data_IF_280514046376
#
_entry.id   IF_280514046376
#
_cell.length_a   1.000
_cell.length_b   1.000
_cell.length_c   1.000
_cell.angle_alpha   90.00
_cell.angle_beta   90.00
_cell.angle_gamma   90.00
#
_symmetry.space_group_name_H-M   'P 1'
#
loop_
_entity.id
_entity.type
_entity.pdbx_description
1 polymer ?
#
# COMPACT_ATOMS: atom_id res chain seq x y z
N UNK A 1 45.64 35.35 10.84
CA UNK A 1 45.69 34.17 11.66
C UNK A 1 46.19 33.03 11.29
N UNK A 2 47.41 32.29 12.33
CA UNK A 2 47.70 30.81 11.74
C UNK A 2 46.90 29.49 11.83
N UNK A 3 46.67 29.31 10.97
CA UNK A 3 46.12 28.10 11.17
C UNK A 3 46.57 26.85 11.83
N UNK A 4 46.17 26.29 13.16
CA UNK A 4 46.41 25.26 14.22
C UNK A 4 45.70 23.92 13.56
N UNK A 5 46.81 22.70 13.67
CA UNK A 5 46.47 21.49 14.05
C UNK A 5 46.37 21.07 15.03
N UNK A 6 44.86 20.84 15.65
CA UNK A 6 44.43 20.46 16.68
C UNK A 6 44.97 19.31 17.37
N UNK A 7 45.66 19.27 18.57
CA UNK A 7 45.79 17.64 19.14
C UNK A 7 44.91 17.23 19.24
N UNK A 8 44.84 15.41 19.41
CA UNK A 8 43.68 14.38 18.96
C UNK A 8 43.10 14.35 20.37
N UNK A 9 43.60 14.67 21.62
CA UNK A 9 42.61 14.85 23.17
C UNK A 9 41.88 15.82 22.83
N UNK A 10 42.10 16.96 22.57
CA UNK A 10 41.36 18.37 22.20
C UNK A 10 40.50 18.44 21.32
N UNK A 11 40.64 17.71 20.15
CA UNK A 11 39.90 17.31 18.77
C UNK A 11 38.83 16.42 19.27
N UNK A 12 39.21 15.21 19.96
CA UNK A 12 38.27 14.21 20.19
C UNK A 12 37.17 14.39 21.99
N UNK A 13 37.63 15.39 22.50
CA UNK A 13 36.90 16.08 23.53
C UNK A 13 36.03 17.23 23.01
N UNK A 14 36.07 17.70 21.79
CA UNK A 14 35.25 18.93 21.35
C UNK A 14 33.87 17.91 20.59
N UNK A 15 34.56 16.90 20.01
CA UNK A 15 33.75 16.27 18.85
C UNK A 15 32.75 15.27 19.87
N UNK A 16 33.20 14.92 20.64
CA UNK A 16 32.20 14.49 21.80
C UNK A 16 31.29 14.99 22.22
N UNK A 17 31.67 16.49 22.97
CA UNK A 17 30.66 17.44 23.27
C UNK A 17 29.82 17.97 22.24
N UNK A 18 29.91 18.11 20.95
CA UNK A 18 28.63 18.14 20.04
C UNK A 18 28.00 16.55 19.84
N UNK A 19 28.44 16.05 20.15
CA UNK A 19 27.75 14.33 19.74
C UNK A 19 26.85 14.22 20.77
N UNK A 20 27.45 15.01 22.25
CA UNK A 20 26.52 14.69 23.19
C UNK A 20 25.34 15.83 23.14
N UNK A 21 25.30 17.07 22.60
CA UNK A 21 23.91 18.01 22.36
C UNK A 21 23.08 17.46 21.40
N UNK A 22 23.81 16.98 19.96
CA UNK A 22 22.86 16.60 19.39
C UNK A 22 23.71 14.95 18.72
N UNK A 23 23.04 13.73 19.24
CA UNK A 23 23.85 12.50 19.24
C UNK A 23 23.94 11.80 17.15
N UNK A 24 22.49 12.70 16.91
CA UNK A 24 22.36 12.54 15.04
C UNK A 24 23.22 12.98 14.19
N UNK A 25 24.30 14.05 14.40
CA UNK A 25 24.97 14.55 13.50
C UNK A 25 25.73 13.96 12.71
N UNK A 26 25.82 13.86 11.48
CA UNK A 26 27.04 13.19 10.44
C UNK A 26 28.00 13.80 10.72
N UNK A 27 29.38 13.34 10.13
CA UNK A 27 31.06 14.07 9.62
C UNK A 27 30.77 15.27 9.74
N UNK A 28 29.96 15.48 8.35
CA UNK A 28 30.07 16.56 7.89
C UNK A 28 29.52 17.86 8.83
N UNK A 29 28.24 17.90 9.73
CA UNK A 29 27.63 18.75 10.41
C UNK A 29 28.75 18.76 11.67
N UNK A 30 29.48 17.90 11.91
CA UNK A 30 30.22 17.74 12.95
C UNK A 30 31.35 18.34 12.42
N UNK A 31 32.01 18.60 11.54
CA UNK A 31 32.92 19.12 10.81
C UNK A 31 32.73 20.82 10.81
N UNK A 32 31.65 21.05 10.13
CA UNK A 32 31.28 22.30 9.89
C UNK A 32 30.67 22.87 11.49
N UNK A 33 30.78 22.68 12.90
CA UNK A 33 30.35 22.70 14.07
C UNK A 33 31.55 22.80 14.96
N UNK A 34 32.72 22.44 14.19
CA UNK A 34 33.83 22.58 14.64
C UNK A 34 34.60 23.45 14.55
N UNK A 35 34.32 23.92 12.81
CA UNK A 35 34.91 24.95 12.18
C UNK A 35 34.17 26.48 12.57
N UNK A 36 33.30 26.17 13.22
CA UNK A 36 32.16 27.56 13.88
C UNK A 36 32.97 27.56 14.94
N UNK A 37 33.09 26.78 15.84
CA UNK A 37 33.88 27.08 17.38
C UNK A 37 35.35 26.85 17.36
N UNK A 38 36.10 26.70 16.21
CA UNK A 38 37.49 26.93 16.67
C UNK A 38 37.75 27.25 14.97
N UNK A 39 37.63 28.22 14.69
CA UNK A 39 37.50 28.77 13.49
C UNK A 39 38.71 28.83 12.40
N UNK A 40 40.23 28.91 13.48
CA UNK A 40 41.45 28.70 13.03
C UNK A 40 42.31 26.92 12.92
N UNK A 41 41.26 25.85 13.66
CA UNK A 41 41.56 25.21 13.52
C UNK A 41 41.74 24.22 12.38
N UNK A 42 42.64 23.13 11.57
CA UNK A 42 42.62 22.71 10.56
C UNK A 42 42.33 21.47 10.72
N UNK A 43 41.14 20.85 10.42
CA UNK A 43 40.98 19.39 10.99
C UNK A 43 40.17 19.04 9.31
N UNK A 44 39.96 18.13 9.33
CA UNK A 44 39.55 17.03 8.26
C UNK A 44 38.35 16.12 8.44
N UNK A 45 37.32 15.99 7.25
CA UNK A 45 36.65 14.77 7.31
C UNK A 45 36.90 13.21 7.76
N UNK A 46 37.92 13.05 7.20
CA UNK A 46 39.02 11.95 7.22
C UNK A 46 39.37 10.88 9.00
N UNK A 47 39.55 12.79 9.34
CA UNK A 47 40.46 12.69 11.33
C UNK A 47 39.16 12.83 11.73
N UNK A 48 38.49 13.83 11.52
CA UNK A 48 36.98 14.00 12.75
C UNK A 48 36.43 12.24 12.66
N UNK A 49 36.41 11.61 11.19
CA UNK A 49 36.03 9.97 11.39
C UNK A 49 36.52 9.30 11.93
N UNK A 50 38.04 9.13 11.61
CA UNK A 50 38.88 8.29 12.54
C UNK A 50 39.28 8.58 14.38
N UNK A 51 39.25 9.97 14.64
CA UNK A 51 39.04 10.07 16.28
C UNK A 51 37.59 9.50 16.71
N UNK A 52 36.49 9.61 16.08
CA UNK A 52 35.12 9.09 16.33
C UNK A 52 35.10 7.53 16.74
N UNK A 53 35.70 6.77 15.46
CA UNK A 53 35.78 5.11 15.60
C UNK A 53 36.86 5.17 17.03
N UNK A 54 37.93 5.73 16.94
CA UNK A 54 38.94 5.52 17.93
C UNK A 54 38.48 5.78 19.48
N UNK A 55 37.36 6.64 19.29
CA UNK A 55 37.18 6.83 20.84
C UNK A 55 35.63 6.33 20.80
N UNK A 56 34.90 5.18 20.48
CA UNK A 56 33.72 5.00 20.40
C UNK A 56 32.72 5.65 19.84
N UNK A 57 33.12 7.02 19.53
CA UNK A 57 31.78 8.15 19.38
C UNK A 57 30.87 7.73 17.95
N UNK A 58 29.82 7.52 18.67
CA UNK A 58 28.75 6.82 17.49
C UNK A 58 28.93 8.01 16.39
N UNK A 59 29.52 6.91 15.12
CA UNK A 59 29.37 7.81 13.31
C UNK A 59 27.91 7.85 12.96
N UNK A 60 27.04 8.84 13.03
CA UNK A 60 25.88 8.82 12.53
C UNK A 60 25.89 8.50 10.79
N UNK A 61 25.59 7.36 10.40
CA UNK A 61 25.89 6.78 8.95
C UNK A 61 25.40 7.56 8.27
N UNK A 62 25.61 7.44 6.65
CA UNK A 62 24.93 8.21 5.82
C UNK A 62 23.22 7.47 5.54
N UNK A 63 22.31 8.88 5.60
CA UNK A 63 20.70 7.83 5.92
C UNK A 63 20.43 7.34 4.14
N UNK A 64 21.24 6.97 3.77
CA UNK A 64 21.05 6.32 2.28
C UNK A 64 21.38 4.53 2.66
N UNK A 65 22.33 4.35 3.85
CA UNK A 65 23.16 2.60 3.70
C UNK A 65 22.53 2.57 5.54
N UNK A 66 21.20 2.76 6.18
CA UNK A 66 20.84 1.90 6.90
C UNK A 66 20.14 0.73 6.57
N UNK A 67 20.16 -0.55 5.95
CA UNK A 67 19.44 -1.54 6.25
C UNK A 67 17.96 -0.83 6.08
N UNK A 68 17.29 -0.78 5.08
CA UNK A 68 16.15 -0.64 6.16
C UNK A 68 15.61 -2.26 6.23
N UNK A 69 15.34 -2.55 7.17
CA UNK A 69 14.96 -3.69 8.07
C UNK A 69 13.72 -4.27 7.40
N UNK A 70 14.09 -5.37 6.40
CA UNK A 70 13.28 -5.92 5.38
C UNK A 70 11.80 -6.25 6.01
N UNK A 71 11.76 -6.26 7.17
CA UNK A 71 10.67 -7.31 8.10
C UNK A 71 9.31 -5.84 8.27
N UNK A 72 10.20 -4.72 7.74
CA UNK A 72 8.87 -3.60 8.20
C UNK A 72 8.63 -2.87 6.23
N UNK A 73 7.54 -2.62 6.45
CA UNK A 73 6.76 -2.31 5.36
C UNK A 73 6.81 -0.89 4.49
N UNK A 74 7.74 -0.45 3.51
CA UNK A 74 7.65 0.77 2.45
C UNK A 74 6.54 1.36 1.80
N UNK A 75 6.45 2.65 2.17
CA UNK A 75 5.31 3.71 1.25
C UNK A 75 6.47 4.71 0.89
N UNK A 76 5.14 5.27 0.03
CA UNK A 76 5.90 6.80 -0.36
C UNK A 76 4.94 7.42 -1.00
N UNK A 77 5.10 9.04 -0.51
CA UNK A 77 4.06 9.92 -1.32
C UNK A 77 4.18 9.52 -2.76
N UNK A 78 2.34 9.52 -3.22
CA UNK A 78 2.57 9.92 -4.52
C UNK A 78 1.97 11.27 -4.92
N UNK A 79 3.39 11.78 -5.75
CA UNK A 79 3.29 13.14 -6.38
C UNK A 79 2.92 13.04 -7.43
N UNK A 80 1.84 12.26 -7.77
CA UNK A 80 1.07 12.57 -9.20
C UNK A 80 -1.32 12.71 -8.88
N UNK A 81 -0.80 12.25 -7.49
CA UNK A 81 -2.10 12.86 -6.70
C UNK A 81 -2.44 13.93 -5.99
N UNK A 82 -3.38 14.35 -6.89
CA UNK A 82 -3.46 15.98 -6.18
C UNK A 82 -4.28 16.03 -4.60
N UNK A 83 -3.92 15.88 -4.21
CA UNK A 83 -4.61 15.59 -2.69
C UNK A 83 -5.22 16.33 -2.25
N UNK A 84 -4.82 18.16 -2.30
CA UNK A 84 -5.46 19.35 -2.51
C UNK A 84 -6.49 19.53 -3.01
N UNK A 85 -7.05 18.78 -4.53
CA UNK A 85 -7.72 18.96 -5.50
C UNK A 85 -8.73 18.17 -4.97
N UNK A 86 -8.19 16.67 -4.21
CA UNK A 86 -9.73 15.45 -3.97
C UNK A 86 -9.87 15.77 -2.40
N UNK A 87 -9.59 16.43 -2.34
CA UNK A 87 -10.03 16.91 -0.30
C UNK A 87 -10.13 18.15 -0.12
N UNK A 88 -10.49 19.28 -1.60
CA UNK A 88 -10.44 20.76 -1.65
C UNK A 88 -9.78 21.23 -0.46
N UNK A 89 -8.94 21.19 -0.53
CA UNK A 89 -7.44 21.76 0.07
C UNK A 89 -7.70 21.34 2.07
N UNK A 90 -8.58 20.28 2.28
CA UNK A 90 -8.89 20.22 3.60
C UNK A 90 -7.84 19.22 4.38
N UNK A 91 -6.96 18.59 3.48
CA UNK A 91 -5.81 17.48 3.91
C UNK A 91 -4.46 17.77 3.47
N UNK A 92 -3.26 17.51 3.78
CA UNK A 92 -1.87 17.31 3.07
C UNK A 92 -1.54 16.23 3.57
N UNK A 93 -0.90 15.38 2.42
CA UNK A 93 0.47 13.93 2.78
C UNK A 93 1.34 14.51 3.13
N UNK A 94 2.11 13.72 4.28
CA UNK A 94 3.61 13.96 4.24
C UNK A 94 4.23 12.27 4.60
N UNK A 95 5.07 13.01 4.55
CA UNK A 95 6.07 11.41 5.29
C UNK A 95 6.42 12.02 6.61
N UNK A 96 6.19 10.67 7.62
CA UNK A 96 6.40 10.58 8.63
C UNK A 96 7.51 10.27 9.29
N UNK A 97 8.19 9.31 8.87
CA UNK A 97 9.18 8.39 9.05
C UNK A 97 9.87 7.38 8.23
N UNK A 98 10.78 6.96 8.30
CA UNK A 98 11.28 5.57 6.98
C UNK A 98 9.86 3.96 7.92
N UNK A 99 9.69 4.28 9.52
CA UNK A 99 9.00 3.10 9.72
C UNK A 99 7.53 3.71 10.09
N UNK A 100 6.82 4.53 10.14
CA UNK A 100 5.73 4.81 10.35
C UNK A 100 5.02 5.35 8.33
N UNK A 101 6.11 5.71 7.74
CA UNK A 101 5.75 5.86 6.71
C UNK A 101 4.61 7.29 5.95
N UNK A 102 4.56 6.89 5.21
CA UNK A 102 3.52 8.54 5.04
C UNK A 102 1.97 8.68 6.05
N UNK A 103 1.39 9.51 6.08
CA UNK A 103 0.04 10.32 6.81
C UNK A 103 -0.47 11.11 6.19
N UNK A 104 -1.42 10.98 6.85
CA UNK A 104 -2.43 12.75 6.21
C UNK A 104 -2.77 12.91 7.33
N UNK A 105 -2.84 14.40 7.50
CA UNK A 105 -3.07 15.43 8.43
C UNK A 105 -3.96 16.46 7.81
N UNK A 106 -4.68 17.29 8.95
CA UNK A 106 -5.78 18.30 8.37
C UNK A 106 -4.82 19.58 7.86
N UNK A 107 -5.23 19.95 6.91
CA UNK A 107 -4.78 21.59 6.44
C UNK A 107 -5.18 22.63 7.56
N UNK A 108 -6.32 22.71 8.07
CA UNK A 108 -7.54 23.46 8.64
C UNK A 108 -7.80 22.83 10.30
N UNK A 109 -8.65 23.14 11.02
CA UNK A 109 -9.23 22.78 12.19
C UNK A 109 -10.69 22.16 11.26
N UNK A 110 -11.13 21.16 11.36
CA UNK A 110 -12.23 20.66 10.87
C UNK A 110 -13.17 19.78 11.94
N UNK A 111 -14.19 20.02 11.73
CA UNK A 111 -15.52 19.70 13.00
C UNK A 111 -16.22 18.17 12.72
N UNK A 112 -16.53 17.57 13.85
CA UNK A 112 -17.12 16.23 13.51
C UNK A 112 -18.05 15.86 12.58
N UNK A 113 -18.33 15.16 12.09
CA UNK A 113 -19.12 14.55 10.72
C UNK A 113 -18.60 14.89 9.41
N UNK A 114 -18.06 15.65 9.05
CA UNK A 114 -17.47 16.07 7.57
C UNK A 114 -17.05 15.25 7.27
N UNK A 115 -17.34 15.05 5.71
CA UNK A 115 -16.88 13.96 5.09
C UNK A 115 -15.77 14.83 4.33
N UNK A 116 -14.58 13.95 4.18
CA UNK A 116 -13.18 14.46 4.29
C UNK A 116 -12.75 14.34 2.70
N UNK A 117 -12.97 13.27 2.32
CA UNK A 117 -12.58 12.63 1.14
C UNK A 117 -13.63 11.15 0.76
N UNK A 118 -13.55 11.62 -0.40
CA UNK A 118 -14.35 9.83 -0.78
C UNK A 118 -13.11 9.32 -2.49
N UNK A 119 -12.89 7.61 -2.25
CA UNK A 119 -12.15 7.82 -3.29
C UNK A 119 -12.50 6.45 -4.00
N UNK A 120 -12.39 5.94 -4.97
CA UNK A 120 -12.79 4.70 -5.80
C UNK A 120 -11.64 4.02 -5.93
N UNK A 121 -11.61 2.39 -5.65
CA UNK A 121 -10.02 1.78 -5.74
C UNK A 121 -9.62 1.92 -7.43
N UNK A 122 -8.22 2.22 -6.85
CA UNK A 122 -7.29 2.00 -8.22
C UNK A 122 -7.19 0.28 -8.94
N UNK A 123 -7.18 -0.63 -7.59
CA UNK A 123 -7.45 -1.74 -7.70
C UNK A 123 -8.22 -2.54 -6.78
N UNK A 124 -8.87 -3.57 -7.38
CA UNK A 124 -10.44 -3.78 -6.49
C UNK A 124 -10.95 -5.36 -7.03
N UNK A 125 -10.98 -5.73 -5.57
CA UNK A 125 -11.79 -7.15 -5.80
C UNK A 125 -12.36 -7.62 -4.62
N UNK A 126 -13.50 -7.94 -5.24
CA UNK A 126 -14.75 -8.35 -4.12
C UNK A 126 -14.70 -9.29 -2.87
N UNK A 127 -15.09 -9.79 -2.35
CA UNK A 127 -14.97 -10.94 -1.19
C UNK A 127 -15.47 -11.85 -2.27
N UNK A 128 -14.97 -13.05 -1.80
CA UNK A 128 -15.35 -14.49 -2.83
C UNK A 128 -16.37 -14.77 -3.07
N UNK A 129 -16.59 -14.88 -1.95
CA UNK A 129 -18.79 -14.82 -2.34
C UNK A 129 -19.10 -13.90 -3.19
N UNK A 130 -18.89 -12.68 -3.16
CA UNK A 130 -19.55 -12.05 -4.26
C UNK A 130 -18.79 -11.85 -5.73
N UNK A 131 -17.35 -12.50 -5.75
CA UNK A 131 -16.87 -12.53 -6.95
C UNK A 131 -17.44 -14.33 -6.98
N UNK A 132 -18.07 -14.89 -6.55
CA UNK A 132 -18.92 -15.91 -7.23
C UNK A 132 -19.94 -15.96 -7.59
N UNK A 133 -20.69 -14.52 -7.08
CA UNK A 133 -22.01 -14.35 -7.75
C UNK A 133 -21.89 -13.46 -9.11
N UNK A 134 -20.86 -12.91 -9.47
CA UNK A 134 -20.15 -12.12 -10.80
C UNK A 134 -19.92 -13.15 -11.49
N UNK A 135 -19.47 -14.34 -11.57
CA UNK A 135 -19.48 -15.48 -12.38
C UNK A 135 -20.37 -16.08 -12.82
N UNK A 136 -21.64 -16.22 -11.86
CA UNK A 136 -22.94 -16.72 -12.65
C UNK A 136 -23.73 -15.59 -13.11
N UNK A 137 -22.97 -14.16 -13.14
CA UNK A 137 -23.73 -13.10 -13.24
C UNK A 137 -24.96 -12.52 -12.89
N UNK A 138 -24.44 -12.79 -11.32
CA UNK A 138 -25.49 -12.36 -10.62
C UNK A 138 -25.65 -11.33 -9.64
N UNK A 139 -23.91 -10.53 -9.68
CA UNK A 139 -23.76 -9.45 -9.32
C UNK A 139 -22.64 -8.76 -10.47
N UNK A 140 -22.62 -7.43 -10.34
CA UNK A 140 -22.20 -6.61 -11.53
C UNK A 140 -21.01 -6.85 -11.24
N UNK A 141 -19.92 -7.02 -11.96
CA UNK A 141 -18.38 -7.74 -12.68
C UNK A 141 -17.67 -6.26 -12.50
N UNK A 142 -17.90 -4.74 -12.08
CA UNK A 142 -17.15 -4.04 -11.03
C UNK A 142 -17.19 -3.91 -9.60
N UNK A 143 -18.62 -3.67 -9.56
CA UNK A 143 -18.87 -2.90 -8.40
C UNK A 143 -19.70 -3.96 -7.28
N UNK A 144 -19.79 -5.17 -7.78
CA UNK A 144 -20.05 -6.26 -7.15
C UNK A 144 -21.77 -6.65 -6.40
N UNK A 145 -22.32 -5.05 -6.92
CA UNK A 145 -23.39 -5.01 -6.12
C UNK A 145 -24.42 -6.26 -7.13
N UNK A 146 -25.51 -6.78 -6.16
CA UNK A 146 -26.74 -7.43 -7.23
C UNK A 146 -27.24 -7.25 -8.19
N UNK A 147 -27.39 -7.65 -9.58
CA UNK A 147 -28.44 -7.46 -10.74
C UNK A 147 -29.37 -7.41 -10.04
N UNK A 148 -30.32 -6.83 -10.02
CA UNK A 148 -31.76 -6.59 -9.83
C UNK A 148 -32.44 -7.01 -11.56
N UNK A 149 -32.40 -7.50 -11.99
CA UNK A 149 -33.20 -8.52 -13.18
C UNK A 149 -34.55 -7.61 -13.26
N UNK A 150 -35.04 -7.08 -14.22
CA UNK A 150 -35.55 -5.59 -14.05
C UNK A 150 -35.38 -4.44 -14.76
N UNK A 151 -34.19 -4.18 -14.57
CA UNK A 151 -33.22 -2.87 -14.53
C UNK A 151 -33.06 -2.55 -16.32
N UNK A 152 -33.55 -1.72 -17.39
CA UNK A 152 -32.88 -1.86 -18.42
C UNK A 152 -31.54 -1.41 -18.51
N UNK A 153 -31.23 -0.86 -17.34
CA UNK A 153 -29.58 -0.51 -17.75
C UNK A 153 -28.51 -1.18 -17.50
N UNK A 154 -28.96 -2.94 -17.18
CA UNK A 154 -28.11 -3.58 -16.72
C UNK A 154 -27.41 -3.82 -18.72
N UNK A 155 -26.27 -4.32 -18.65
CA UNK A 155 -25.23 -4.97 -19.73
C UNK A 155 -24.47 -5.69 -19.33
N UNK A 156 -24.13 -6.44 -20.28
CA UNK A 156 -23.25 -8.14 -20.82
C UNK A 156 -21.75 -7.22 -20.96
N UNK A 157 -20.79 -7.46 -20.84
CA UNK A 157 -19.46 -7.88 -21.64
C UNK A 157 -19.92 -8.63 -23.15
N UNK A 158 -19.55 -7.66 -24.16
CA UNK A 158 -20.21 -7.95 -25.67
C UNK A 158 -19.02 -8.98 -26.24
N UNK A 159 -18.07 -9.58 -25.62
CA UNK A 159 -17.22 -10.73 -26.04
C UNK A 159 -17.71 -11.62 -25.54
N UNK A 160 -17.69 -11.97 -23.96
CA UNK A 160 -17.76 -13.04 -23.00
C UNK A 160 -19.73 -13.43 -23.38
N UNK A 161 -20.02 -12.15 -23.08
CA UNK A 161 -21.87 -12.54 -22.45
C UNK A 161 -22.14 -12.47 -21.37
N UNK A 162 -21.24 -13.46 -20.56
CA UNK A 162 -21.13 -13.68 -19.41
C UNK A 162 -20.93 -13.06 -18.02
N UNK A 163 -20.03 -11.95 -17.80
CA UNK A 163 -20.13 -10.67 -17.23
C UNK A 163 -21.47 -9.77 -17.60
N UNK A 164 -22.01 -9.30 -16.14
CA UNK A 164 -22.85 -8.46 -16.48
C UNK A 164 -22.41 -7.52 -15.45
N UNK A 165 -23.12 -6.13 -15.83
CA UNK A 165 -22.67 -4.70 -15.60
C UNK A 165 -23.94 -4.27 -14.74
N UNK A 166 -23.97 -2.90 -13.84
CA UNK A 166 -25.16 -2.50 -13.29
C UNK A 166 -25.72 -1.64 -14.56
N UNK A 167 -24.24 -0.80 -15.35
CA UNK A 167 -24.74 0.06 -15.72
C UNK A 167 -23.65 0.10 -17.07
N UNK A 168 -23.70 0.96 -18.36
CA UNK A 168 -22.53 0.69 -19.17
C UNK A 168 -20.93 1.73 -18.71
N UNK A 169 -21.23 2.68 -17.44
CA UNK A 169 -20.33 3.13 -17.15
C UNK A 169 -19.23 1.85 -16.28
N UNK A 170 -20.42 1.08 -15.21
CA UNK A 170 -19.48 0.37 -14.33
C UNK A 170 -18.56 -1.31 -15.40
N UNK A 171 -19.10 -1.31 -16.84
CA UNK A 171 -18.95 -2.30 -17.43
C UNK A 171 -17.29 -1.46 -18.23
N UNK A 172 -17.51 0.02 -18.59
CA UNK A 172 -16.48 0.38 -19.23
C UNK A 172 -15.55 0.58 -18.33
N UNK A 173 -16.07 0.67 -16.83
CA UNK A 173 -14.46 0.79 -15.86
C UNK A 173 -14.14 -0.31 -15.79
N UNK A 174 -14.82 -1.42 -15.34
CA UNK A 174 -14.41 -3.02 -14.90
C UNK A 174 -13.14 -3.13 -16.60
N UNK A 175 -14.01 -2.89 -18.08
CA UNK A 175 -12.56 -2.57 -19.25
C UNK A 175 -11.64 -2.21 -18.80
N UNK A 176 -11.39 -0.88 -18.96
CA UNK A 176 -10.20 -0.61 -18.37
C UNK A 176 -9.31 -0.42 -17.18
N UNK A 177 -10.02 -1.35 -16.42
CA UNK A 177 -9.46 -1.33 -15.09
C UNK A 177 -8.55 -3.05 -15.22
N UNK A 178 -9.39 -4.14 -15.69
CA UNK A 178 -9.08 -5.46 -15.44
C UNK A 178 -10.04 -6.90 -16.30
N UNK A 179 -11.59 -6.49 -16.45
CA UNK A 179 -12.29 -7.63 -16.92
C UNK A 179 -11.84 -7.47 -18.65
N UNK A 180 -11.12 -6.57 -19.20
CA UNK A 180 -10.32 -6.66 -20.48
C UNK A 180 -9.18 -7.57 -20.99
N UNK A 181 -8.68 -8.04 -19.69
CA UNK A 181 -7.59 -9.00 -19.52
C UNK A 181 -7.93 -10.33 -19.08
N UNK A 182 -9.48 -10.50 -18.22
CA UNK A 182 -9.75 -12.11 -17.30
C UNK A 182 -11.07 -12.16 -18.40
N UNK A 183 -11.59 -11.32 -19.46
CA UNK A 183 -12.56 -11.77 -20.40
C UNK A 183 -12.25 -13.29 -20.92
N UNK A 184 -12.44 -13.90 -20.56
CA UNK A 184 -12.60 -15.83 -21.46
C UNK A 184 -12.40 -16.17 -22.61
N UNK A 185 -12.82 -15.25 -22.77
CA UNK A 185 -13.32 -15.16 -24.75
C UNK A 185 -11.98 -14.28 -25.20
N UNK A 186 -11.37 -13.26 -24.66
CA UNK A 186 -10.36 -12.96 -24.99
C UNK A 186 -9.10 -13.20 -24.66
N UNK A 187 -8.89 -13.94 -23.64
CA UNK A 187 -7.46 -14.23 -23.12
C UNK A 187 -7.88 -16.11 -22.18
N UNK A 188 -8.48 -17.22 -22.95
CA UNK A 188 -9.10 -18.20 -22.02
C UNK A 188 -7.96 -18.32 -21.41
N UNK A 189 -6.62 -18.55 -21.64
CA UNK A 189 -5.62 -18.91 -21.09
C UNK A 189 -5.29 -18.83 -19.57
N UNK A 190 -5.91 -17.56 -19.07
CA UNK A 190 -6.04 -16.83 -17.48
C UNK A 190 -7.17 -17.85 -16.74
N UNK A 191 -7.50 -18.17 -17.57
CA UNK A 191 -9.04 -18.97 -16.76
C UNK A 191 -8.23 -20.19 -15.20
N UNK A 192 -7.22 -21.23 -15.74
CA UNK A 192 -6.65 -21.61 -14.70
C UNK A 192 -6.24 -21.34 -13.29
N UNK A 193 -5.43 -20.00 -13.67
CA UNK A 193 -5.00 -19.16 -12.48
C UNK A 193 -6.25 -18.59 -11.88
N UNK A 194 -7.21 -17.86 -12.35
CA UNK A 194 -8.58 -17.87 -11.50
C UNK A 194 -9.36 -18.48 -11.03
N UNK A 195 -9.14 -19.83 -11.35
CA UNK A 195 -9.71 -21.09 -10.93
C UNK A 195 -8.88 -21.46 -10.17
N UNK A 196 -7.93 -21.35 -9.93
CA UNK A 196 -7.25 -22.12 -9.07
C UNK A 196 -7.13 -20.66 -7.93
N UNK A 197 -7.14 -19.46 -8.02
CA UNK A 197 -7.33 -18.42 -6.90
C UNK A 197 -8.79 -18.77 -5.99
N UNK A 198 -9.88 -19.05 -6.88
CA UNK A 198 -11.31 -19.17 -6.56
C UNK A 198 -10.97 -20.83 -5.46
N UNK A 199 -10.52 -21.97 -6.24
CA UNK A 199 -10.50 -23.04 -5.47
C UNK A 199 -9.81 -22.88 -4.03
N UNK A 200 -8.88 -22.37 -4.11
CA UNK A 200 -7.69 -21.85 -3.07
C UNK A 200 -8.79 -21.07 -1.92
N UNK A 201 -9.65 -20.19 -2.42
CA UNK A 201 -10.41 -18.96 -1.40
C UNK A 201 -9.32 -17.95 -1.48
N UNK A 202 -8.52 -17.82 -2.34
CA UNK A 202 -7.17 -17.02 -2.39
C UNK A 202 -7.44 -15.25 -2.98
N UNK A 203 -7.93 -14.51 -2.00
CA UNK A 203 -8.46 -13.11 -2.92
C UNK A 203 -6.98 -12.65 -3.09
N UNK A 204 -5.83 -12.98 -2.04
CA UNK A 204 -5.12 -12.38 -2.38
C UNK A 204 -4.08 -12.25 -3.76
N UNK A 205 -4.67 -13.19 -4.40
CA UNK A 205 -3.66 -13.79 -5.32
C UNK A 205 -4.40 -13.05 -6.30
N UNK A 206 -6.24 -12.86 -6.43
CA UNK A 206 -6.39 -12.28 -7.26
C UNK A 206 -6.79 -10.48 -7.24
N UNK A 207 -6.05 -10.27 -5.64
CA UNK A 207 -5.54 -8.79 -5.97
C UNK A 207 -4.10 -8.44 -6.63
N UNK A 208 -3.11 -9.34 -6.22
CA UNK A 208 -2.02 -9.52 -7.43
C UNK A 208 -2.33 -9.26 -8.75
N UNK A 209 -3.29 -10.61 -9.38
CA UNK A 209 -3.80 -10.43 -10.82
C UNK A 209 -3.93 -9.22 -10.91
N UNK A 210 -4.91 -8.48 -10.44
CA UNK A 210 -5.33 -7.00 -10.49
C UNK A 210 -4.18 -6.32 -10.78
N UNK A 211 -3.27 -6.28 -9.87
CA UNK A 211 -2.00 -5.32 -10.24
C UNK A 211 -1.37 -5.59 -11.20
N UNK A 212 -1.48 -6.94 -11.78
CA UNK A 212 -0.27 -7.15 -12.72
C UNK A 212 -1.39 -6.92 -14.32
N UNK A 213 -2.68 -6.66 -13.93
CA UNK A 213 -3.86 -6.29 -15.21
C UNK A 213 -3.62 -4.70 -15.30
N UNK A 214 -3.79 -3.74 -14.15
CA UNK A 214 -3.04 -2.56 -14.40
C UNK A 214 -2.34 -1.83 -15.33
N UNK A 215 -1.15 -2.65 -15.12
CA UNK A 215 0.38 -2.30 -15.44
C UNK A 215 0.52 -2.95 -16.88
N UNK A 216 -0.77 -4.04 -17.68
CA UNK A 216 -0.39 -4.76 -18.47
C UNK A 216 -1.20 -4.08 -19.84
N UNK A 217 -2.52 -3.48 -18.95
CA UNK A 217 -3.30 -2.63 -19.73
C UNK A 217 -3.23 -1.17 -20.15
N UNK A 218 -2.42 -0.40 -19.27
CA UNK A 218 -1.61 0.77 -19.07
C UNK A 218 -0.62 0.75 -19.91
N UNK A 219 0.34 -0.77 -19.88
CA UNK A 219 1.05 -0.78 -21.48
C UNK A 219 0.65 -0.85 -22.99
N UNK A 220 -0.80 -1.25 -22.83
CA UNK A 220 -1.37 -1.34 -24.25
C UNK A 220 -1.77 0.47 -24.89
N UNK A 221 -2.32 0.89 -23.51
CA UNK A 221 -2.71 2.27 -23.33
C UNK A 221 -1.93 3.25 -24.16
N UNK A 222 -0.69 3.51 -23.67
CA UNK A 222 0.52 4.45 -24.02
C UNK A 222 1.58 4.20 -22.47
N UNK A 223 2.86 4.96 -23.24
CA UNK A 223 3.71 4.73 -22.11
C UNK A 223 3.68 5.68 -21.19
N UNK A 224 2.85 7.13 -21.20
CA UNK A 224 2.50 7.86 -20.30
C UNK A 224 1.68 7.15 -19.36
N UNK A 225 0.23 6.38 -19.37
CA UNK A 225 -0.39 5.80 -18.91
C UNK A 225 0.38 4.75 -18.17
N UNK A 226 1.79 3.95 -18.69
CA UNK A 226 2.37 2.78 -17.56
C UNK A 226 3.10 3.46 -16.53
N UNK A 227 3.88 4.18 -16.89
CA UNK A 227 5.19 5.07 -16.40
C UNK A 227 3.96 5.77 -14.94
N UNK A 228 2.62 6.20 -14.94
CA UNK A 228 1.76 6.96 -13.81
C UNK A 228 1.29 5.91 -13.23
N UNK A 229 0.92 4.93 -13.65
CA UNK A 229 0.17 3.64 -13.24
C UNK A 229 1.38 2.66 -12.22
N UNK A 230 3.01 2.77 -13.04
CA UNK A 230 3.61 2.10 -12.08
C UNK A 230 4.12 2.55 -10.85
N UNK A 231 4.09 4.29 -11.15
CA UNK A 231 4.42 5.34 -9.70
C UNK A 231 3.56 5.29 -8.57
N UNK A 232 1.95 4.70 -9.34
CA UNK A 232 0.80 4.41 -8.45
C UNK A 232 1.39 3.33 -7.50
N UNK A 233 1.55 2.64 -7.92
CA UNK A 233 1.69 1.12 -7.75
C UNK A 233 2.86 1.35 -6.46
N UNK A 234 3.82 1.75 -6.60
CA UNK A 234 4.93 1.82 -5.92
C UNK A 234 4.94 3.24 -4.68
N UNK A 235 3.95 3.73 -4.81
CA UNK A 235 3.11 4.78 -3.54
C UNK A 235 2.42 3.66 -2.25
N UNK A 236 2.05 2.54 -2.71
CA UNK A 236 1.29 1.46 -1.17
C UNK A 236 2.49 0.95 -0.63
N UNK A 237 2.35 0.98 0.43
CA UNK A 237 2.33 0.01 1.89
C UNK A 237 3.03 -1.15 1.09
N UNK A 238 4.67 -1.62 0.88
CA UNK A 238 4.88 -3.03 0.01
C UNK A 238 5.83 -3.53 1.25
N UNK A 239 5.55 -5.23 0.82
CA UNK A 239 6.78 -5.70 1.26
C UNK A 239 6.46 -7.03 1.45
N UNK A 240 7.53 -8.26 0.78
CA UNK A 240 7.30 -9.67 -0.42
C UNK A 240 6.34 -9.91 1.49
N UNK A 241 5.00 -11.20 0.78
CA UNK A 241 4.46 -11.63 1.18
C UNK A 241 4.82 -13.02 2.24
N UNK A 242 6.45 -13.24 1.85
CA UNK A 242 7.23 -14.38 2.45
C UNK A 242 7.49 -13.84 3.41
N UNK A 243 8.38 -12.64 3.54
CA UNK A 243 8.34 -11.45 4.80
C UNK A 243 7.65 -11.31 5.99
N UNK A 244 6.92 -11.10 5.32
CA UNK A 244 5.30 -11.33 6.21
C UNK A 244 4.85 -12.26 7.02
N UNK A 245 4.66 -13.88 6.39
CA UNK A 245 4.27 -15.02 6.70
C UNK A 245 5.30 -15.73 7.53
N UNK A 246 6.62 -15.19 7.42
CA UNK A 246 7.58 -15.74 8.23
C UNK A 246 7.50 -14.85 9.56
N UNK A 247 6.80 -14.17 10.14
CA UNK A 247 6.54 -13.29 11.20
C UNK A 247 5.25 -14.37 11.71
N UNK A 248 4.42 -15.20 11.13
CA UNK A 248 3.66 -16.41 11.95
C UNK A 248 4.57 -17.74 12.17
N UNK A 249 3.67 -17.90 13.43
CA UNK A 249 3.98 -19.12 13.93
C UNK A 249 4.18 -20.43 13.51
N UNK A 250 3.08 -20.38 12.57
CA UNK A 250 3.24 -21.46 11.73
C UNK A 250 3.77 -21.48 10.73
N UNK A 251 4.64 -20.72 10.46
CA UNK A 251 6.12 -20.75 9.47
C UNK A 251 5.99 -21.85 9.16
N UNK A 252 7.10 -21.99 10.37
CA UNK A 252 8.14 -23.14 10.48
C UNK A 252 7.53 -25.02 10.09
N UNK A 253 5.82 -24.98 9.93
CA UNK A 253 5.62 -25.89 9.60
C UNK A 253 4.85 -25.93 8.57
N UNK A 254 4.47 -25.02 7.78
CA UNK A 254 2.98 -24.86 6.72
C UNK A 254 4.24 -23.75 5.46
N UNK A 255 5.43 -23.71 5.69
CA UNK A 255 5.76 -22.56 4.77
C UNK A 255 6.12 -23.40 3.23
N UNK A 256 6.61 -24.51 2.93
CA UNK A 256 6.92 -25.58 2.25
C UNK A 256 5.44 -25.73 1.24
N UNK A 257 4.17 -26.03 2.12
CA UNK A 257 2.92 -25.94 1.09
C UNK A 257 2.22 -24.45 0.76
N UNK A 258 3.43 -22.97 1.78
CA UNK A 258 2.53 -21.87 0.86
C UNK A 258 3.31 -21.62 0.12
N UNK A 259 4.46 -22.21 0.20
CA UNK A 259 5.58 -22.23 -1.22
C UNK A 259 4.90 -22.70 -2.36
N UNK A 260 4.70 -23.75 -1.92
CA UNK A 260 4.18 -24.49 -3.66
C UNK A 260 3.03 -23.82 -4.01
N UNK A 261 1.70 -23.07 -2.91
CA UNK A 261 0.94 -22.25 -3.70
C UNK A 261 1.64 -21.46 -4.30
N UNK A 262 2.37 -20.28 -3.95
CA UNK A 262 2.30 -19.16 -4.60
C UNK A 262 3.99 -19.73 -6.19
N UNK A 263 4.46 -20.79 -5.82
CA UNK A 263 4.85 -21.10 -7.54
C UNK A 263 4.44 -21.76 -8.12
N UNK A 264 3.00 -22.46 -7.73
CA UNK A 264 1.94 -22.78 -9.00
C UNK A 264 1.05 -21.92 -8.98
N UNK A 265 0.90 -20.51 -8.34
CA UNK A 265 0.20 -19.64 -8.32
C UNK A 265 1.06 -18.50 -9.78
N UNK A 266 2.48 -18.74 -9.44
CA UNK A 266 2.98 -17.88 -10.54
C UNK A 266 2.87 -18.28 -11.57
N UNK A 267 3.44 -19.88 -11.65
CA UNK A 267 3.61 -20.43 -13.24
C UNK A 267 2.20 -20.47 -13.68
N UNK A 268 1.26 -20.44 -13.07
CA UNK A 268 -0.21 -20.13 -14.39
C UNK A 268 -0.81 -18.88 -14.20
N UNK A 269 -0.12 -17.77 -13.45
CA UNK A 269 -0.05 -16.18 -14.26
C UNK A 269 0.95 -15.86 -15.14
N UNK A 270 1.82 -16.82 -15.62
CA UNK A 270 2.79 -16.88 -16.39
C UNK A 270 2.40 -17.34 -17.94
N UNK A 271 1.77 -18.54 -17.52
CA UNK A 271 0.96 -19.21 -18.53
C UNK A 271 0.11 -18.38 -18.95
N UNK A 272 -0.93 -17.45 -17.95
CA UNK A 272 -2.10 -16.74 -18.34
C UNK A 272 -1.44 -15.22 -19.32
N UNK A 273 -0.35 -15.06 -19.20
CA UNK A 273 0.25 -13.55 -19.36
C UNK A 273 1.21 -13.84 -20.37
N UNK A 274 0.80 -14.92 -21.61
CA UNK A 274 1.64 -15.05 -22.68
C UNK A 274 1.87 -13.87 -23.02
N UNK A 275 2.87 -13.04 -23.38
CA UNK A 275 2.35 -11.59 -23.75
C UNK A 275 3.10 -11.80 -25.54
N UNK A 276 3.11 -10.81 -26.39
CA UNK A 276 1.40 -10.04 -26.52
C UNK A 276 0.96 -11.71 -26.83
N UNK A 277 -0.65 -11.16 -26.19
CA UNK A 277 -1.72 -12.07 -26.25
C UNK A 277 -2.51 -12.76 -27.73
N UNK A 278 -1.43 -14.00 -27.98
CA UNK A 278 -1.69 -14.23 -29.32
C UNK A 278 -3.42 -14.92 -29.44
N UNK A 279 -4.48 -14.58 -29.75
CA UNK A 279 -5.22 -14.98 -29.92
C UNK A 279 -5.70 -16.06 -31.10
N UNK A 280 -6.69 -16.83 -30.11
CA UNK A 280 -6.66 -18.29 -31.11
C UNK A 280 -8.30 -18.49 -31.02
N UNK A 281 -8.92 -17.77 -32.32
CA UNK A 281 -9.96 -18.45 -32.90
C UNK A 281 -10.99 -17.10 -33.44
N UNK A 282 -11.41 -17.34 -35.04
CA UNK A 282 -12.23 -16.70 -35.53
C UNK A 282 -13.48 -16.49 -35.11
N UNK A 283 -13.55 -15.02 -34.61
CA UNK A 283 -14.89 -14.15 -35.35
C UNK A 283 -14.61 -12.61 -34.63
N UNK A 284 -13.88 -11.81 -35.23
CA UNK A 284 -14.37 -10.10 -35.45
C UNK A 284 -13.68 -9.70 -33.95
N UNK A 285 -13.35 -10.15 -33.15
CA UNK A 285 -12.99 -9.05 -31.64
C UNK A 285 -11.66 -8.93 -31.74
N UNK A 286 -10.69 -7.65 -32.21
CA UNK A 286 -9.48 -7.42 -31.79
C UNK A 286 -8.99 -7.75 -30.76
N UNK A 287 -7.57 -7.90 -31.04
CA UNK A 287 -6.71 -8.84 -30.06
C UNK A 287 -6.51 -7.32 -28.66
N UNK A 288 -6.85 -7.83 -27.65
CA UNK A 288 -6.69 -6.90 -26.50
C UNK A 288 -5.58 -6.32 -26.04
N UNK A 289 -4.60 -6.91 -25.98
CA UNK A 289 -3.23 -6.69 -25.58
C UNK A 289 -2.31 -6.87 -26.37
N UNK A 290 -1.52 -6.43 -27.26
CA UNK A 290 -0.85 -6.67 -28.84
C UNK A 290 0.53 -6.05 -28.44
N UNK A 291 0.36 -5.00 -27.87
CA UNK A 291 2.39 -4.86 -27.53
C UNK A 291 3.09 -5.18 -26.98
N UNK A 292 4.57 -4.96 -27.20
CA UNK A 292 5.32 -5.67 -26.64
C UNK A 292 5.69 -4.91 -24.89
N UNK A 293 6.57 -5.56 -24.17
CA UNK A 293 6.71 -4.74 -22.78
C UNK A 293 8.28 -4.38 -22.79
N UNK A 294 8.20 -3.21 -22.42
CA UNK A 294 9.79 -2.65 -22.24
C UNK A 294 10.59 -4.10 -21.75
N UNK A 295 11.87 -4.27 -21.89
CA UNK A 295 12.62 -5.47 -21.99
C UNK A 295 12.75 -5.91 -20.66
N UNK A 296 12.94 -4.56 -19.76
CA UNK A 296 13.50 -4.34 -17.91
C UNK A 296 11.92 -4.85 -17.35
N UNK A 297 10.71 -4.35 -17.66
CA UNK A 297 9.58 -4.86 -17.21
C UNK A 297 9.51 -5.96 -17.04
N UNK A 298 9.54 -6.66 -18.82
CA UNK A 298 8.89 -7.91 -18.84
C UNK A 298 10.30 -8.78 -17.69
N UNK A 299 11.27 -9.05 -17.84
CA UNK A 299 12.38 -9.34 -17.16
C UNK A 299 11.90 -9.32 -15.63
N UNK A 300 11.78 -8.24 -15.05
CA UNK A 300 11.44 -8.00 -13.97
C UNK A 300 9.66 -8.89 -13.24
N UNK A 301 8.76 -8.20 -13.99
CA UNK A 301 7.83 -8.33 -13.68
C UNK A 301 6.99 -9.98 -13.02
N UNK A 302 7.49 -10.65 -13.97
CA UNK A 302 7.06 -12.28 -14.00
C UNK A 302 8.06 -13.29 -13.29
N UNK A 303 8.71 -12.05 -12.34
CA UNK A 303 9.36 -13.25 -10.74
C UNK A 303 8.80 -13.18 -9.95
N UNK A 304 9.24 -14.40 -8.99
CA UNK A 304 9.14 -14.93 -7.43
C UNK A 304 8.80 -13.13 -6.72
N UNK A 305 9.73 -12.56 -6.82
CA UNK A 305 9.83 -11.53 -5.38
C UNK A 305 8.56 -10.71 -6.15
N UNK A 306 8.70 -10.31 -7.06
CA UNK A 306 7.71 -9.10 -8.21
C UNK A 306 5.99 -9.68 -7.48
N UNK A 307 5.94 -11.28 -8.07
CA UNK A 307 4.24 -11.83 -7.31
C UNK A 307 3.96 -11.52 -5.99
N UNK A 308 5.10 -12.28 -4.96
CA UNK A 308 5.55 -12.14 -3.19
C UNK A 308 4.90 -10.17 -2.98
N UNK A 309 5.99 -9.52 -3.77
CA UNK A 309 5.67 -8.18 -3.53
C UNK A 309 3.64 -7.52 -3.64
N UNK A 310 3.25 -8.37 -4.42
CA UNK A 310 2.05 -7.86 -5.41
C UNK A 310 1.27 -8.32 -4.22
N UNK A 311 1.34 -9.67 -3.93
CA UNK A 311 0.45 -10.31 -2.63
C UNK A 311 0.29 -9.49 -1.59
N UNK A 312 1.64 -9.37 -1.05
CA UNK A 312 1.89 -8.56 0.11
C UNK A 312 1.49 -7.28 0.42
N UNK A 313 1.67 -6.21 -0.85
CA UNK A 313 1.49 -5.33 -1.28
C UNK A 313 -0.14 -5.18 -0.96
N UNK A 314 -0.94 -6.12 -1.58
CA UNK A 314 -2.77 -6.26 -1.58
C UNK A 314 -3.02 -5.70 -0.24
N UNK A 315 -2.17 -6.84 0.49
CA UNK A 315 -2.59 -7.40 2.10
C UNK A 315 -2.88 -6.67 2.99
N UNK A 316 -1.84 -5.18 2.93
CA UNK A 316 -1.37 -4.39 3.50
C UNK A 316 -2.38 -3.07 2.91
N UNK A 317 -2.61 -3.10 1.62
CA UNK A 317 -3.62 -1.90 1.33
C UNK A 317 -5.31 -2.34 0.76
N UNK A 318 -5.64 -3.91 1.58
CA UNK A 318 -6.81 -3.91 0.92
C UNK A 318 -7.95 -3.39 1.97
N UNK A 319 -8.54 -2.43 1.85
CA UNK A 319 -10.02 -2.08 2.38
C UNK A 319 -11.23 -2.52 1.95
N UNK A 320 -11.40 -3.45 2.51
CA UNK A 320 -13.14 -4.26 2.05
C UNK A 320 -12.63 -4.12 0.22
N UNK A 321 -11.83 -4.89 -0.02
CA UNK A 321 -11.69 -5.55 -1.50
C UNK A 321 -10.87 -3.99 -2.27
N UNK A 322 -10.75 -3.13 -1.94
CA UNK A 322 -10.18 -1.96 -2.75
C UNK A 322 -8.62 -1.46 -2.23
N UNK A 323 -7.61 -1.82 -2.73
CA UNK A 323 -6.41 -0.45 -3.11
C UNK A 323 -6.75 0.88 -3.31
N UNK A 324 -6.33 2.04 -2.58
CA UNK A 324 -6.69 3.28 -2.77
C UNK A 324 -5.45 4.11 -2.54
N UNK A 325 -5.39 5.26 -3.58
CA UNK A 325 -4.27 6.05 -3.63
C UNK A 325 -4.19 6.94 -2.56
N UNK A 326 -5.12 7.37 -2.06
CA UNK A 326 -5.12 8.55 -1.25
C UNK A 326 -5.08 7.58 0.30
N UNK A 327 -6.74 7.37 -0.16
CA UNK A 327 -6.68 6.18 1.76
C UNK A 327 -5.46 5.52 2.26
N UNK A 328 -4.70 4.92 1.69
CA UNK A 328 -3.65 4.41 1.70
C UNK A 328 -2.64 5.02 3.07
N UNK A 329 -2.73 6.13 2.82
CA UNK A 329 -1.69 7.11 3.37
C UNK A 329 -2.24 7.61 4.97
N UNK A 330 -3.67 7.13 5.29
CA UNK A 330 -4.16 6.93 6.61
C UNK A 330 -3.57 5.89 7.75
N UNK A 331 -3.04 5.97 8.99
CA UNK A 331 -2.97 5.08 9.50
C UNK A 331 -3.42 4.63 10.54
N UNK A 332 -2.90 3.73 11.53
CA UNK A 332 -3.74 3.09 12.13
C UNK A 332 -3.73 3.92 13.48
N UNK A 333 -4.82 3.73 14.44
CA UNK A 333 -5.05 3.85 15.85
C UNK A 333 -6.31 3.06 16.36
N UNK A 334 -5.76 2.50 17.78
CA UNK A 334 -6.81 1.28 17.93
C UNK A 334 -7.94 2.37 18.87
N UNK A 335 -7.95 4.05 18.95
CA UNK A 335 -8.50 5.13 19.35
C UNK A 335 -8.86 5.97 18.11
N UNK A 336 -8.97 5.90 16.87
CA UNK A 336 -9.40 6.84 15.14
C UNK A 336 -9.92 7.51 15.77
N UNK A 337 -9.79 8.78 15.08
CA UNK A 337 -10.39 9.91 14.71
C UNK A 337 -11.22 10.36 13.69
N UNK A 338 -11.28 9.40 12.84
CA UNK A 338 -11.58 9.42 11.60
C UNK A 338 -12.82 7.84 11.36
N UNK A 339 -13.93 7.92 10.25
CA UNK A 339 -14.35 6.65 10.20
C UNK A 339 -14.65 6.23 8.88
N UNK A 340 -14.60 4.84 8.25
CA UNK A 340 -15.03 4.55 6.92
C UNK A 340 -16.30 4.37 6.48
N UNK A 341 -16.92 4.94 5.66
CA UNK A 341 -17.82 4.87 5.14
C UNK A 341 -18.24 4.55 3.56
N UNK A 342 -19.30 3.72 3.60
CA UNK A 342 -19.30 3.29 2.05
C UNK A 342 -20.41 4.30 1.43
N UNK A 343 -19.78 4.66 -0.06
CA UNK A 343 -20.88 5.47 -0.93
C UNK A 343 -21.94 4.84 -1.24
N UNK A 344 -21.73 3.58 -1.40
CA UNK A 344 -22.74 2.60 -2.37
C UNK A 344 -23.12 1.61 -1.58
N UNK A 345 -24.85 1.37 -1.16
CA UNK A 345 -25.74 0.55 -0.73
C UNK A 345 -25.48 -0.86 -1.55
N UNK A 346 -25.17 -2.09 -0.76
CA UNK A 346 -24.83 -3.47 -0.96
C UNK A 346 -23.83 -3.48 -2.60
N UNK A 347 -22.82 -2.67 -2.04
CA UNK A 347 -21.40 -2.94 -3.22
C UNK A 347 -20.44 -2.63 -1.49
N UNK A 348 -19.39 -2.99 -2.31
CA UNK A 348 -17.86 -2.44 -1.47
C UNK A 348 -17.00 -1.76 -2.05
N UNK A 349 -17.51 -1.04 -3.10
CA UNK A 349 -16.72 -0.23 -4.38
C UNK A 349 -16.52 1.31 -3.99
N UNK A 350 -15.48 1.32 -3.17
CA UNK A 350 -15.04 2.56 -2.80
C UNK A 350 -15.34 2.87 -1.57
N UNK A 351 -14.71 3.92 -1.21
CA UNK A 351 -14.74 4.46 0.48
C UNK A 351 -14.83 5.81 0.41
N UNK A 352 -15.82 6.56 1.66
CA UNK A 352 -15.85 7.97 2.11
C UNK A 352 -14.73 7.71 3.76
N UNK A 353 -14.51 8.90 3.82
CA UNK A 353 -13.62 9.32 4.77
C UNK A 353 -14.57 10.32 5.72
N UNK A 354 -15.12 10.06 7.02
CA UNK A 354 -15.82 11.09 7.65
C UNK A 354 -14.94 11.14 9.29
N UNK A 355 -15.13 12.37 9.14
CA UNK A 355 -14.58 12.50 10.95
C UNK A 355 -14.99 11.92 12.23
N UNK A 356 -14.79 11.48 13.09
CA UNK A 356 -15.08 10.72 14.27
C UNK A 356 -15.38 11.81 15.35
N UNK A 357 -15.02 12.53 15.01
CA UNK A 357 -14.82 14.16 16.12
C UNK A 357 -13.74 15.26 15.59
N UNK A 358 -14.03 16.50 16.24
CA UNK A 358 -13.71 17.66 16.04
C UNK A 358 -11.87 17.18 15.56
N UNK A 359 -11.49 17.92 14.51
CA UNK A 359 -9.70 17.59 14.33
C UNK A 359 -8.91 19.10 14.27
N UNK A 360 -8.07 19.16 14.69
CA UNK A 360 -7.06 20.61 14.57
C UNK A 360 -6.02 20.16 13.70
N UNK A 361 -6.04 21.30 13.29
CA UNK A 361 -4.88 21.84 11.88
C UNK A 361 -3.35 20.78 12.25
N UNK A 362 -2.97 20.43 11.62
CA UNK A 362 -1.61 19.56 11.58
C UNK A 362 -1.99 18.46 12.55
N UNK A 363 -3.42 17.61 12.80
CA UNK A 363 -3.45 16.57 13.34
C UNK A 363 -3.46 15.59 12.64
N UNK A 364 -3.12 14.60 12.84
CA UNK A 364 -3.08 13.47 11.74
C UNK A 364 -4.63 12.93 11.60
N UNK A 365 -5.28 12.14 10.48
CA UNK A 365 -6.11 11.23 10.67
C UNK A 365 -5.74 10.09 10.39
N UNK A 366 -6.49 9.26 11.65
CA UNK A 366 -6.27 8.04 11.70
C UNK A 366 -7.23 7.08 11.87
N UNK A 367 -7.23 5.92 10.90
CA UNK A 367 -8.43 4.86 10.94
C UNK A 367 -8.03 3.64 12.05
N UNK A 368 -8.91 2.61 12.33
CA UNK A 368 -8.53 1.48 12.54
C UNK A 368 -8.36 0.23 11.74
N UNK A 369 -7.31 -0.60 11.48
CA UNK A 369 -7.07 -1.58 11.14
C UNK A 369 -7.63 -2.69 11.46
N UNK A 370 -7.63 -2.99 13.02
CA UNK A 370 -8.00 -3.97 13.33
C UNK A 370 -9.81 -4.07 14.08
N UNK A 371 -10.50 -5.14 15.13
CA UNK A 371 -11.43 -4.93 15.11
C UNK A 371 -11.14 -3.74 16.38
N UNK A 372 -12.44 -2.98 16.31
CA UNK A 372 -11.67 -2.18 17.66
C UNK A 372 -12.58 -2.79 19.16
N UNK A 373 -13.13 -3.79 19.03
CA UNK A 373 -14.01 -4.55 20.22
C UNK A 373 -12.92 -5.57 20.66
N UNK A 374 -12.02 -5.80 20.25
CA UNK A 374 -11.03 -6.65 20.44
C UNK A 374 -10.04 -6.08 21.92
N UNK A 375 -9.69 -7.01 22.79
CA UNK A 375 -8.29 -6.57 24.12
C UNK A 375 -7.54 -6.53 23.45
N UNK A 376 -6.42 -5.38 23.76
CA UNK A 376 -5.47 -4.75 23.43
C UNK A 376 -4.20 -6.02 22.81
N UNK A 377 -4.26 -7.17 23.85
CA UNK A 377 -2.85 -8.31 23.31
C UNK A 377 -3.68 -8.29 21.97
N UNK A 378 -5.09 -9.12 21.79
CA UNK A 378 -5.69 -9.27 20.25
C UNK A 378 -5.42 -8.28 19.57
N UNK A 379 -5.65 -7.23 19.49
CA UNK A 379 -5.08 -6.01 18.75
C UNK A 379 -3.98 -5.76 18.26
N UNK A 380 -2.97 -5.56 19.32
CA UNK A 380 -1.72 -5.94 19.24
C UNK A 380 -0.59 -7.07 18.43
N UNK A 381 -1.47 -8.49 18.62
CA UNK A 381 -0.85 -9.40 18.13
C UNK A 381 -1.95 -9.43 16.25
N UNK A 382 -2.60 -8.84 16.56
CA UNK A 382 -3.05 -8.84 15.07
C UNK A 382 -2.35 -7.72 13.95
N UNK A 383 -2.18 -6.74 14.72
CA UNK A 383 -1.03 -5.07 13.84
C UNK A 383 0.27 -6.12 13.77
N UNK A 384 0.88 -6.70 14.64
CA UNK A 384 1.98 -7.29 14.58
C UNK A 384 1.99 -8.31 13.30
N UNK A 385 1.60 -9.32 13.57
CA UNK A 385 1.36 -10.15 12.38
C UNK A 385 0.65 -9.81 10.71
N UNK A 386 0.18 -9.03 10.82
CA UNK A 386 -0.84 -8.39 9.48
C UNK A 386 -0.52 -6.99 8.86
N UNK A 387 0.02 -6.31 9.67
CA UNK A 387 0.80 -4.65 9.33
C UNK A 387 2.35 -4.65 9.84
N UNK A 388 2.66 -5.65 10.58
CA UNK A 388 4.18 -5.96 11.00
C UNK A 388 4.97 -4.64 11.88
N UNK A 389 3.93 -3.80 12.76
CA UNK A 389 4.22 -2.84 13.59
C UNK A 389 3.57 -3.40 14.78
N UNK A 390 3.62 -2.66 15.58
CA UNK A 390 3.43 -2.53 16.92
C UNK A 390 2.47 -1.24 17.33
N UNK A 391 1.38 -1.48 17.97
CA UNK A 391 0.60 0.15 18.30
C UNK A 391 0.85 0.92 19.29
N UNK A 392 1.36 2.41 19.34
CA UNK A 392 1.42 3.38 20.39
C UNK A 392 0.69 4.29 20.84
N UNK A 393 -0.54 4.07 20.38
CA UNK A 393 -1.72 5.10 20.41
C UNK A 393 -2.23 5.48 21.95
N UNK A 394 -2.68 6.29 21.70
CA UNK A 394 -3.25 6.30 23.36
C UNK A 394 -3.88 5.43 24.23
N UNK A 395 -4.82 4.47 23.62
CA UNK A 395 -5.60 3.10 23.76
C UNK A 395 -4.56 2.16 24.51
N UNK A 396 -3.47 1.92 23.57
CA UNK A 396 -2.61 1.27 23.89
C UNK A 396 -1.43 0.96 24.66
N UNK A 397 -1.09 2.57 25.31
CA UNK A 397 -0.35 2.77 26.19
C UNK A 397 -1.03 3.00 27.53
N UNK A 398 -2.44 3.22 27.36
CA UNK A 398 -3.09 3.49 28.90
C UNK A 398 -3.70 2.68 28.97
N UNK A 399 -4.78 2.73 30.14
CA UNK A 399 -5.97 1.74 30.14
C UNK A 399 -6.01 1.35 28.93
N UNK A 400 -6.69 -0.24 28.86
CA UNK A 400 -7.14 -0.83 28.17
C UNK A 400 -9.01 -0.45 27.61
N UNK A 401 -9.17 0.91 28.16
CA UNK A 401 -10.71 1.27 28.06
C UNK A 401 -11.80 1.05 27.11
N UNK A 402 -13.12 0.55 27.03
CA UNK A 402 -14.12 0.82 25.95
C UNK A 402 -13.82 1.46 24.80
N UNK A 403 -14.01 1.67 23.70
CA UNK A 403 -14.35 3.01 22.92
C UNK A 403 -15.64 4.25 23.81
N UNK A 404 -15.07 5.22 23.35
CA UNK A 404 -16.02 6.00 23.28
C UNK A 404 -17.59 5.70 22.57
N UNK A 405 -18.38 5.64 23.19
CA UNK A 405 -19.69 5.43 23.15
C UNK A 405 -20.45 5.80 21.46
N UNK A 406 -20.05 7.10 21.49
CA UNK A 406 -20.13 8.28 19.94
C UNK A 406 -19.39 7.43 18.93
N UNK A 407 -17.89 7.14 19.49
CA UNK A 407 -17.03 6.28 18.50
C UNK A 407 -17.53 5.33 17.94
N UNK A 408 -18.21 3.82 18.81
CA UNK A 408 -17.98 3.02 18.69
C UNK A 408 -20.07 3.40 17.52
N UNK A 409 -20.70 3.75 18.15
CA UNK A 409 -22.05 4.01 17.24
C UNK A 409 -21.60 4.58 16.07
N UNK A 410 -20.25 5.34 15.80
CA UNK A 410 -19.79 6.26 14.40
C UNK A 410 -18.80 4.90 13.24
N UNK A 411 -18.60 3.81 14.07
CA UNK A 411 -17.67 3.00 13.35
C UNK A 411 -18.55 1.71 13.22
N UNK A 412 -20.34 1.58 13.76
CA UNK A 412 -21.52 0.46 13.84
C UNK A 412 -20.42 -0.35 14.07
N UNK A 413 -20.14 -0.33 15.77
CA UNK A 413 -19.70 -1.82 16.20
C UNK A 413 -20.87 -1.80 17.18
N UNK A 414 -21.48 -3.13 17.13
CA UNK A 414 -22.13 -2.96 18.28
C UNK A 414 -21.64 -4.03 19.64
N UNK A 415 -21.73 -4.07 20.38
CA UNK A 415 -20.93 -4.97 21.64
C UNK A 415 -21.44 -6.25 21.92
#
# INVERSE_FOLDING_TARGET
MATITPEAPALTALIASIKQKDPSLGIKKVLAEIQTQEPTWLVSEKRVKKLMTEAGIAVARPESEMNLDPSVPVSHIDTEVDVSALTNGQIKAKMINKVVGKGLFAAQDLPKGKEVFREFPFVYFPPMKRYNMIRKGEACGLCARTIKYGSLLICACPSCGKIKYCTKACRQSAWDSSHRFECLALNPAIKDYINYCVEENWSAGMGALRCYERILIANETSPEELALVLKHLDAFATISQEERQKKETSWDMMGDQILEIWNKGLKLLIQGCQYPLKITSNKAVNPVLTKALPDDLKDSLFTMDTYLKFIGRYNLNNQSGGMYLLHSSLNHSCLPNTVIDNPGAGTSYGVSIRLARDIKRDEQLQITYCNPLWKRETRQQYLRTEYLFTCKCKRCTGPDDSLPEDLMRALEVDE
#
